data_IF_105372552608
#
_entry.id   IF_105372552608
#
_cell.length_a   1.000
_cell.length_b   1.000
_cell.length_c   1.000
_cell.angle_alpha   90.00
_cell.angle_beta   90.00
_cell.angle_gamma   90.00
#
_symmetry.space_group_name_H-M   'P 1'
#
loop_
_entity.id
_entity.type
_entity.pdbx_description
1 polymer ?
#
# COMPACT_ATOMS: atom_id res chain seq x y z
N UNK A 1 -3.77 21.54 -5.00
CA UNK A 1 -4.95 20.62 -5.46
C UNK A 1 -4.15 19.37 -3.97
N UNK A 2 -4.60 18.62 -3.07
CA UNK A 2 -4.12 18.15 -2.11
C UNK A 2 -4.47 16.55 -1.94
N UNK A 3 -5.48 16.29 -3.17
CA UNK A 3 -6.27 14.80 -2.88
C UNK A 3 -6.57 14.31 -4.74
N UNK A 4 -5.92 13.42 -5.06
CA UNK A 4 -5.97 12.67 -5.76
C UNK A 4 -6.54 11.08 -6.02
N UNK A 5 -7.61 11.07 -6.89
CA UNK A 5 -8.28 9.82 -6.81
C UNK A 5 -8.29 8.78 -8.32
N UNK A 6 -8.15 7.85 -8.62
CA UNK A 6 -7.88 7.45 -9.73
C UNK A 6 -8.90 6.01 -9.92
N UNK A 7 -10.40 6.02 -10.16
CA UNK A 7 -11.24 5.36 -9.93
C UNK A 7 -12.08 4.55 -11.40
N UNK A 8 -11.52 3.30 -11.45
CA UNK A 8 -12.34 2.64 -12.51
C UNK A 8 -12.03 3.03 -13.93
N UNK A 9 -10.91 3.00 -14.39
CA UNK A 9 -10.63 4.01 -15.56
C UNK A 9 -10.19 2.52 -16.20
N UNK A 10 -11.03 1.73 -17.45
CA UNK A 10 -10.64 0.61 -18.62
C UNK A 10 -9.76 1.04 -19.19
N UNK A 11 -8.80 1.83 -19.70
CA UNK A 11 -8.00 2.44 -20.04
C UNK A 11 -6.80 3.40 -19.76
N UNK A 12 -6.45 3.29 -18.39
CA UNK A 12 -5.72 4.70 -17.89
C UNK A 12 -4.92 3.47 -17.05
N UNK A 13 -4.08 2.51 -18.02
CA UNK A 13 -2.31 1.85 -17.87
C UNK A 13 -1.32 3.02 -17.05
N UNK A 14 -1.29 2.67 -15.65
CA UNK A 14 -0.65 3.16 -15.11
C UNK A 14 0.91 2.32 -15.34
N UNK A 15 1.20 1.93 -15.53
CA UNK A 15 2.01 1.39 -16.02
C UNK A 15 2.68 2.09 -17.79
N UNK A 16 1.36 2.85 -18.03
CA UNK A 16 2.49 3.61 -19.55
C UNK A 16 2.01 5.25 -18.50
N UNK A 17 1.77 5.56 -16.99
CA UNK A 17 1.34 6.71 -16.44
C UNK A 17 3.17 7.43 -16.46
N UNK A 18 3.95 6.72 -17.17
CA UNK A 18 5.43 7.57 -17.43
C UNK A 18 5.02 8.72 -17.46
N UNK A 19 4.26 9.28 -18.72
CA UNK A 19 3.84 10.45 -18.72
C UNK A 19 3.17 11.45 -17.81
N UNK A 20 2.33 10.81 -16.25
CA UNK A 20 2.00 11.56 -15.33
C UNK A 20 3.55 12.12 -14.65
N UNK A 21 4.07 13.16 -15.22
CA UNK A 21 4.78 14.18 -14.22
C UNK A 21 4.83 14.24 -12.82
N UNK A 22 4.47 13.34 -11.71
CA UNK A 22 4.61 12.84 -10.35
C UNK A 22 4.65 14.15 -9.75
N UNK A 23 5.76 14.69 -10.53
CA UNK A 23 7.15 15.76 -9.65
C UNK A 23 5.74 17.22 -9.30
N UNK A 24 5.17 17.39 -10.44
CA UNK A 24 3.96 18.24 -10.12
C UNK A 24 3.11 18.12 -8.78
N UNK A 25 2.74 16.86 -8.32
CA UNK A 25 2.08 17.05 -7.24
C UNK A 25 2.59 16.48 -5.79
N UNK A 26 3.63 17.43 -5.85
CA UNK A 26 4.50 17.45 -4.37
C UNK A 26 3.93 17.73 -3.42
N UNK A 27 2.69 18.40 -3.33
CA UNK A 27 1.46 18.72 -2.44
C UNK A 27 0.35 17.24 -2.24
N UNK A 28 0.77 16.79 -2.50
CA UNK A 28 -0.44 15.79 -2.44
C UNK A 28 -0.47 15.08 -1.05
N UNK A 29 -1.56 14.98 -0.06
CA UNK A 29 -1.54 14.10 0.66
C UNK A 29 -2.47 12.93 1.03
N UNK A 30 -3.49 12.79 0.13
CA UNK A 30 -4.01 11.96 -0.21
C UNK A 30 -3.71 11.61 -1.70
N UNK A 31 -3.70 9.96 -1.85
CA UNK A 31 -3.77 9.43 -3.25
C UNK A 31 -4.57 7.70 -3.27
N UNK A 32 -5.89 7.81 -3.89
CA UNK A 32 -6.12 6.65 -3.76
C UNK A 32 -5.93 5.90 -5.40
N UNK A 33 -5.64 4.51 -5.44
CA UNK A 33 -6.18 3.88 -6.49
C UNK A 33 -6.51 2.67 -6.56
N UNK A 34 -7.63 2.80 -7.28
CA UNK A 34 -8.88 1.69 -7.16
C UNK A 34 -9.49 1.25 -8.42
N UNK A 35 -9.55 0.02 -8.39
CA UNK A 35 -9.98 -0.98 -9.71
C UNK A 35 -8.64 -0.21 -11.00
N UNK A 36 -7.75 -1.34 -10.64
CA UNK A 36 -6.80 -0.83 -11.59
C UNK A 36 -5.91 -2.13 -11.64
N UNK A 37 -6.64 -3.05 -12.72
CA UNK A 37 -6.50 -4.67 -13.02
C UNK A 37 -4.82 -4.95 -13.95
N UNK A 38 -4.72 -3.88 -14.57
CA UNK A 38 -3.24 -3.82 -14.83
C UNK A 38 -1.95 -3.00 -14.70
N UNK A 39 -2.38 -2.43 -13.03
CA UNK A 39 -1.18 -2.24 -11.98
C UNK A 39 -0.78 -3.61 -11.32
N UNK A 40 0.43 -3.49 -11.89
CA UNK A 40 1.33 -4.89 -11.27
C UNK A 40 2.44 -4.59 -10.26
N UNK A 41 2.68 -3.37 -10.60
CA UNK A 41 3.97 -2.21 -9.72
C UNK A 41 3.28 -0.87 -9.60
N UNK A 42 3.79 -0.17 -8.84
CA UNK A 42 3.38 1.36 -8.48
C UNK A 42 4.46 2.50 -9.28
N UNK A 43 4.09 3.36 -10.37
CA UNK A 43 5.17 3.95 -11.19
C UNK A 43 5.99 5.04 -10.30
N UNK A 44 7.79 4.84 -10.86
CA UNK A 44 8.71 5.29 -9.93
C UNK A 44 8.63 7.06 -9.55
N UNK A 45 7.59 7.55 -10.21
CA UNK A 45 7.33 9.14 -10.01
C UNK A 45 6.59 9.68 -8.95
N UNK A 46 6.14 8.30 -8.25
CA UNK A 46 5.42 8.36 -6.81
C UNK A 46 6.22 8.34 -5.80
N UNK A 47 7.63 8.32 -6.11
CA UNK A 47 8.86 8.77 -4.87
C UNK A 47 8.83 9.78 -4.78
N UNK A 48 8.22 10.75 -5.44
CA UNK A 48 8.64 12.51 -5.56
C UNK A 48 7.45 13.07 -4.20
N UNK A 49 6.49 12.16 -3.90
CA UNK A 49 5.44 12.40 -2.75
C UNK A 49 5.70 12.37 -1.50
N UNK A 50 6.30 13.15 -1.15
CA UNK A 50 7.08 13.02 -0.04
C UNK A 50 6.25 13.72 1.28
N UNK A 51 5.35 14.14 0.91
CA UNK A 51 4.04 14.95 1.28
C UNK A 51 2.59 14.15 1.95
N UNK A 52 2.98 12.82 1.20
CA UNK A 52 1.67 12.04 0.89
C UNK A 52 1.03 11.34 2.63
N UNK A 53 0.13 11.92 2.90
CA UNK A 53 0.07 11.22 4.32
C UNK A 53 -1.19 9.81 4.35
N UNK A 54 -1.87 9.82 3.50
CA UNK A 54 -2.39 9.02 2.50
C UNK A 54 -2.09 8.09 1.37
N UNK A 55 -2.12 6.81 1.78
CA UNK A 55 -2.02 5.99 0.59
C UNK A 55 -2.84 4.70 0.44
N UNK A 56 -4.31 4.46 -0.48
CA UNK A 56 -5.15 3.77 -0.84
C UNK A 56 -5.21 3.23 -2.06
N UNK A 57 -4.69 1.27 -2.11
CA UNK A 57 -4.30 1.04 -3.04
C UNK A 57 -5.64 -0.54 -2.88
N UNK A 58 -6.62 -0.26 -3.91
CA UNK A 58 -8.12 -1.16 -3.64
C UNK A 58 -8.42 -1.69 -4.92
N UNK A 59 -8.18 -3.00 -4.97
CA UNK A 59 -8.72 -4.06 -6.19
C UNK A 59 -8.08 -3.57 -7.06
N UNK A 60 -6.70 -3.95 -7.00
CA UNK A 60 -5.43 -3.87 -7.93
C UNK A 60 -4.53 -5.07 -7.60
N UNK A 61 -3.85 -4.93 -8.93
CA UNK A 61 -3.01 -6.37 -8.93
C UNK A 61 -1.49 -6.11 -8.97
N UNK A 62 -1.29 -5.39 -8.06
CA UNK A 62 -0.02 -4.95 -7.71
C UNK A 62 0.95 -6.19 -7.04
N UNK A 63 2.23 -6.45 -6.96
CA UNK A 63 3.07 -7.53 -6.86
C UNK A 63 3.71 -7.53 -5.73
N UNK A 64 4.13 -6.30 -5.51
CA UNK A 64 4.51 -5.84 -4.40
C UNK A 64 4.75 -4.39 -4.52
N UNK A 65 5.08 -3.64 -3.20
CA UNK A 65 5.42 -2.35 -2.99
C UNK A 65 6.77 -1.83 -3.15
N UNK A 66 7.24 -0.96 -3.82
CA UNK A 66 8.50 -0.51 -4.12
C UNK A 66 9.24 -0.16 -2.69
N UNK A 67 10.69 -0.69 -2.75
CA UNK A 67 11.37 -0.16 -1.51
C UNK A 67 11.47 1.55 -0.92
N UNK A 68 11.21 2.25 -2.51
CA UNK A 68 11.17 3.95 -2.47
C UNK A 68 9.66 4.55 -1.15
N UNK A 69 8.84 3.25 -1.33
CA UNK A 69 7.64 3.58 0.11
C UNK A 69 8.53 4.14 1.14
N UNK A 70 9.43 4.19 1.73
CA UNK A 70 9.94 4.54 2.70
C UNK A 70 10.20 5.89 2.82
N UNK A 71 10.46 6.23 1.53
CA UNK A 71 10.63 8.07 1.51
C UNK A 71 9.32 8.76 1.86
N UNK A 72 7.88 8.18 2.20
CA UNK A 72 6.73 8.32 2.35
C UNK A 72 6.88 9.10 3.69
N UNK A 73 7.52 10.34 4.29
CA UNK A 73 8.17 9.96 5.52
C UNK A 73 6.63 10.69 6.23
N UNK A 74 5.84 11.13 5.53
CA UNK A 74 4.40 11.89 6.18
C UNK A 74 3.50 11.06 6.16
N UNK A 75 3.60 10.28 5.48
CA UNK A 75 2.61 8.84 5.62
C UNK A 75 1.95 8.53 6.99
N UNK A 76 0.84 8.61 7.18
CA UNK A 76 -0.16 8.27 8.36
C UNK A 76 -0.99 7.12 8.28
N UNK A 77 -1.83 6.77 6.93
CA UNK A 77 -2.41 5.57 6.77
C UNK A 77 -1.99 4.83 5.38
N UNK A 78 -1.60 3.35 5.45
CA UNK A 78 -1.53 3.31 4.22
C UNK A 78 -2.08 1.82 4.35
N UNK A 79 -3.51 1.63 3.86
CA UNK A 79 -4.79 0.88 3.01
C UNK A 79 -4.46 0.21 1.89
N UNK A 80 -4.21 -1.16 1.66
CA UNK A 80 -4.45 -2.09 0.48
C UNK A 80 -5.02 -2.90 0.96
N UNK A 81 -6.52 -3.15 -0.44
CA UNK A 81 -7.51 -3.82 -0.01
C UNK A 81 -7.78 -4.48 -1.57
N UNK A 82 -8.37 -5.98 -1.93
CA UNK A 82 -8.61 -6.72 -3.30
C UNK A 82 -7.38 -6.87 -3.61
N UNK A 83 -6.06 -6.90 -3.25
CA UNK A 83 -5.09 -7.41 -4.14
C UNK A 83 -4.36 -8.27 -4.11
N UNK A 84 -4.81 -9.25 -4.73
CA UNK A 84 -4.48 -10.84 -4.58
C UNK A 84 -3.67 -11.41 -5.37
N UNK A 85 -2.51 -9.91 -5.80
CA UNK A 85 -1.08 -10.66 -6.53
C UNK A 85 -0.14 -10.12 -5.36
N UNK A 86 -0.45 -9.07 -4.72
CA UNK A 86 0.31 -9.02 -3.77
C UNK A 86 1.01 -10.09 -2.25
N UNK A 87 2.33 -10.15 -2.63
CA UNK A 87 2.98 -11.28 -2.44
C UNK A 87 4.01 -11.14 -1.27
N UNK A 88 4.23 -9.78 -1.11
CA UNK A 88 5.18 -9.04 -0.36
C UNK A 88 5.26 -8.24 0.32
N UNK A 89 5.29 -7.52 1.55
CA UNK A 89 5.89 -6.30 2.19
C UNK A 89 6.99 -6.31 1.90
N UNK A 90 7.66 -4.81 1.02
CA UNK A 90 9.11 -3.86 1.48
C UNK A 90 9.24 -3.78 2.87
N UNK A 91 10.38 -4.10 3.41
CA UNK A 91 11.67 -3.31 4.16
C UNK A 91 11.52 -2.48 4.47
N UNK A 92 10.97 -1.51 3.76
CA UNK A 92 11.38 -0.11 3.65
C UNK A 92 9.70 0.39 4.42
N UNK A 93 8.55 -0.22 5.19
CA UNK A 93 7.94 -0.19 5.79
C UNK A 93 8.19 0.46 6.91
N UNK A 94 9.35 -0.06 7.63
CA UNK A 94 9.56 0.18 8.81
C UNK A 94 10.36 1.84 9.01
N UNK A 95 10.48 1.69 8.00
CA UNK A 95 11.05 3.49 8.11
C UNK A 95 9.92 4.46 8.03
N UNK A 96 8.80 4.07 7.93
CA UNK A 96 7.50 4.94 8.13
C UNK A 96 7.05 5.00 9.55
N UNK A 97 7.91 5.91 10.24
CA UNK A 97 8.06 6.44 11.50
C UNK A 97 6.55 7.57 11.99
N UNK A 98 6.04 7.76 10.96
CA UNK A 98 4.88 8.26 10.94
C UNK A 98 3.41 7.78 10.65
N UNK A 99 3.44 6.19 10.16
CA UNK A 99 2.85 5.36 9.51
C UNK A 99 2.03 5.12 11.51
N UNK A 100 0.78 5.95 11.08
CA UNK A 100 -0.79 5.53 12.20
C UNK A 100 -1.59 4.38 11.91
N UNK A 101 -1.66 3.83 11.27
CA UNK A 101 -2.58 2.89 10.20
C UNK A 101 -1.58 2.05 9.72
N UNK A 102 -1.63 1.08 9.12
CA UNK A 102 -1.52 0.11 8.02
C UNK A 102 -2.65 -1.06 8.08
N UNK A 103 -3.08 -0.80 6.98
CA UNK A 103 -4.74 -2.03 6.69
C UNK A 103 -4.08 -2.77 5.84
N UNK A 104 -4.29 -3.94 5.92
CA UNK A 104 -4.09 -4.63 4.75
C UNK A 104 -5.21 -6.06 4.79
N UNK A 105 -6.07 -5.99 3.81
CA UNK A 105 -7.16 -6.82 3.60
C UNK A 105 -7.58 -7.56 2.20
N UNK A 106 -7.95 -8.87 2.39
CA UNK A 106 -8.36 -9.76 0.86
C UNK A 106 -7.02 -9.56 0.11
N UNK A 107 -5.68 -9.91 0.74
CA UNK A 107 -4.55 -10.62 0.19
C UNK A 107 -4.36 -11.64 -0.19
N UNK A 108 -5.13 -12.58 -0.31
CA UNK A 108 -4.52 -14.05 -0.47
C UNK A 108 -3.79 -14.59 -0.40
N UNK A 109 -2.68 -13.99 -1.43
CA UNK A 109 -0.91 -14.21 -1.79
C UNK A 109 -0.46 -14.21 -0.48
N UNK A 110 -0.62 -13.05 -0.13
CA UNK A 110 0.35 -12.10 0.96
C UNK A 110 0.07 -13.47 2.27
N UNK A 111 -1.52 -13.28 2.41
CA UNK A 111 -2.05 -13.94 3.04
C UNK A 111 -1.46 -15.53 3.78
N UNK A 112 -1.47 -16.30 2.49
CA UNK A 112 -1.08 -17.61 2.40
C UNK A 112 0.70 -17.93 2.88
N UNK A 113 1.23 -16.51 2.75
CA UNK A 113 2.62 -16.64 2.99
C UNK A 113 2.47 -16.18 4.47
N UNK A 114 1.99 -15.55 4.97
CA UNK A 114 2.10 -15.01 6.34
C UNK A 114 1.67 -16.87 7.00
N UNK A 115 1.07 -16.99 6.94
CA UNK A 115 0.49 -18.49 7.18
C UNK A 115 1.79 -19.34 7.33
N UNK A 116 2.30 -19.82 6.32
CA UNK A 116 3.49 -20.61 6.45
C UNK A 116 4.63 -19.86 7.11
N UNK A 117 4.69 -18.86 7.41
CA UNK A 117 5.51 -18.36 8.31
C UNK A 117 5.13 -18.39 9.95
N UNK A 118 3.98 -18.12 10.27
CA UNK A 118 3.52 -18.07 11.14
C UNK A 118 2.88 -19.44 12.27
N UNK A 119 2.92 -20.84 11.52
CA UNK A 119 2.84 -21.97 12.54
C UNK A 119 1.00 -21.96 12.73
N UNK A 120 0.43 -21.30 13.00
CA UNK A 120 -0.72 -20.96 13.16
C UNK A 120 -2.01 -21.01 12.23
N UNK A 121 -2.31 -21.98 12.62
CA UNK A 121 -3.75 -22.57 11.12
C UNK A 121 -4.91 -21.89 11.26
N UNK A 122 -5.07 -20.96 12.37
CA UNK A 122 -5.98 -20.58 12.92
C UNK A 122 -6.66 -19.19 12.47
N UNK A 123 -5.76 -18.78 11.46
CA UNK A 123 -6.04 -17.48 10.78
C UNK A 123 -7.08 -17.70 9.33
N UNK A 124 -8.40 -17.51 9.70
CA UNK A 124 -9.41 -17.44 8.85
C UNK A 124 -9.08 -16.71 7.82
N UNK A 125 -9.63 -17.14 6.37
CA UNK A 125 -8.69 -16.30 4.80
C UNK A 125 -9.82 -14.94 4.80
N UNK A 126 -9.88 -14.37 5.77
CA UNK A 126 -10.92 -13.00 6.15
C UNK A 126 -10.10 -11.82 7.20
N UNK A 127 -9.05 -12.58 6.90
CA UNK A 127 -8.14 -11.79 8.44
C UNK A 127 -7.72 -10.03 7.51
N UNK A 128 -8.25 -8.96 8.29
CA UNK A 128 -8.00 -7.75 8.10
C UNK A 128 -6.46 -7.68 9.44
N UNK A 129 -5.43 -7.47 8.47
CA UNK A 129 -4.10 -7.18 9.27
C UNK A 129 -4.19 -5.68 9.32
N UNK A 130 -4.61 -5.12 10.61
CA UNK A 130 -4.72 -4.31 10.96
C UNK A 130 -3.91 -3.38 12.08
N UNK A 131 -2.38 -2.75 11.35
CA UNK A 131 -1.64 -2.31 12.88
C UNK A 131 -2.00 -0.76 12.71
N UNK A 132 -2.22 -0.53 14.08
CA UNK A 132 -2.52 0.72 14.62
C UNK A 132 -1.53 1.49 15.59
N UNK A 133 -0.46 2.04 14.82
CA UNK A 133 0.37 2.52 15.46
C UNK A 133 0.29 4.18 16.69
N UNK A 134 -0.74 3.95 17.28
CA UNK A 134 -1.09 4.28 18.42
C UNK A 134 -0.75 4.26 19.81
N UNK A 135 -0.90 5.72 20.83
CA UNK A 135 -0.09 5.41 21.86
C UNK A 135 -0.59 3.99 22.97
N UNK A 136 0.39 3.35 22.92
CA UNK A 136 0.11 2.24 23.80
C UNK A 136 -0.56 1.34 23.34
N UNK A 137 -0.08 0.28 22.87
CA UNK A 137 0.06 -1.05 23.43
C UNK A 137 0.58 -2.54 22.38
N UNK A 138 1.45 -2.95 22.95
CA UNK A 138 2.29 -4.27 22.94
C UNK A 138 1.39 -4.79 21.98
N UNK A 139 1.87 -5.45 20.49
CA UNK A 139 1.61 -7.05 19.89
C UNK A 139 2.64 -6.71 18.62
N UNK A 140 3.60 -7.38 18.80
CA UNK A 140 4.31 -7.64 18.33
C UNK A 140 3.87 -8.55 17.17
N UNK A 141 3.66 -8.25 15.66
CA UNK A 141 3.92 -9.66 14.90
C UNK A 141 5.11 -8.85 13.90
N UNK A 142 6.17 -9.62 14.24
CA UNK A 142 7.46 -9.39 13.20
C UNK A 142 7.39 -9.65 11.92
N UNK A 143 7.77 -9.04 11.19
CA UNK A 143 7.79 -9.74 9.91
C UNK A 143 9.25 -10.15 9.72
#
# INVERSE_FOLDING_TARGET
MKTLCIIGIKKLDISQCDNIKWERFRNLRFLRLDYLPKLDKLPDGLQHLTRLEQLHIWRCNIKTLPEWIGNFKSLKNLGISVCPYLNSLPQALESLHRLETLEIEDCAILFQRCQRETEIDDLKNSTIFSKSFGAATVEEVKL
#
